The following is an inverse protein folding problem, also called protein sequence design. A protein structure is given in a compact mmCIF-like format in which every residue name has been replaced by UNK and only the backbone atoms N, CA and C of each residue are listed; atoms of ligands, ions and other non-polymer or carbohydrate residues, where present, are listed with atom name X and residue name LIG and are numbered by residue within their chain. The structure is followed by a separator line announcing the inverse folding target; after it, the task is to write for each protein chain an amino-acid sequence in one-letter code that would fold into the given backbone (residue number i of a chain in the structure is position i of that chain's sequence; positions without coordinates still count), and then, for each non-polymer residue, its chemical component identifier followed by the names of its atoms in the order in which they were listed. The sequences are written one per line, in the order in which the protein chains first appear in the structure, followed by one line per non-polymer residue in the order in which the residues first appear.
data_IF_341625336344
#
_entry.id   IF_341625336344
#
_cell.length_a   1.000
_cell.length_b   1.000
_cell.length_c   1.000
_cell.angle_alpha   90.00
_cell.angle_beta   90.00
_cell.angle_gamma   90.00
#
_symmetry.space_group_name_H-M   'P 1'
#
loop_
_entity.id
_entity.type
_entity.pdbx_description
1 polymer ?
#
# COMPACT_ATOMS: atom_id res chain seq x y z
N UNK A 1 -40.57 -14.98 -53.14
CA UNK A 1 -39.08 -14.26 -52.20
C UNK A 1 -38.65 -15.36 -51.40
N UNK A 2 -37.64 -15.94 -51.33
CA UNK A 2 -37.19 -17.04 -50.51
C UNK A 2 -36.86 -16.42 -49.41
N UNK A 3 -37.24 -16.69 -48.06
CA UNK A 3 -36.82 -16.21 -46.62
C UNK A 3 -35.57 -16.99 -46.44
N UNK A 4 -34.34 -16.30 -46.24
CA UNK A 4 -32.74 -16.54 -45.96
C UNK A 4 -33.16 -16.97 -44.60
N UNK A 5 -32.69 -18.60 -43.96
CA UNK A 5 -32.35 -18.19 -42.51
C UNK A 5 -30.64 -18.51 -42.56
N UNK A 6 -30.61 -17.20 -41.95
CA UNK A 6 -29.01 -17.32 -41.05
C UNK A 6 -28.67 -18.38 -39.95
N UNK A 7 -28.06 -19.12 -40.51
CA UNK A 7 -27.46 -20.13 -39.78
C UNK A 7 -26.34 -19.71 -38.81
N UNK A 8 -26.51 -18.60 -37.59
CA UNK A 8 -25.61 -18.34 -36.81
C UNK A 8 -24.81 -19.83 -35.68
N UNK A 9 -23.89 -20.21 -36.45
CA UNK A 9 -23.03 -21.17 -35.71
C UNK A 9 -22.63 -20.26 -34.32
N UNK A 10 -22.53 -21.37 -32.93
CA UNK A 10 -21.77 -20.53 -31.79
C UNK A 10 -20.81 -21.34 -31.62
N UNK A 11 -19.72 -21.32 -32.43
CA UNK A 11 -18.08 -21.91 -32.29
C UNK A 11 -17.46 -20.86 -32.86
N UNK A 12 -16.57 -20.40 -31.33
CA UNK A 12 -15.47 -19.39 -31.63
C UNK A 12 -15.73 -18.01 -31.18
N UNK A 13 -16.33 -18.02 -30.19
CA UNK A 13 -16.27 -16.72 -28.96
C UNK A 13 -15.63 -17.31 -28.18
N UNK A 14 -14.45 -17.81 -28.08
CA UNK A 14 -12.73 -17.97 -26.87
C UNK A 14 -12.17 -16.75 -26.89
N UNK A 15 -12.77 -15.56 -26.99
CA UNK A 15 -11.94 -14.16 -26.73
C UNK A 15 -11.97 -14.40 -25.25
N UNK A 16 -10.55 -14.48 -25.00
CA UNK A 16 -9.85 -14.09 -23.90
C UNK A 16 -10.18 -12.24 -23.89
N UNK A 17 -11.57 -12.59 -22.69
CA UNK A 17 -12.18 -11.32 -22.40
C UNK A 17 -10.87 -10.75 -21.24
N UNK A 18 -9.93 -9.97 -21.67
CA UNK A 18 -9.14 -9.53 -20.80
C UNK A 18 -10.10 -8.10 -20.23
N UNK A 19 -10.26 -9.03 -18.87
CA UNK A 19 -11.46 -7.92 -18.19
C UNK A 19 -10.70 -7.01 -17.64
N UNK A 20 -11.11 -6.20 -17.71
CA UNK A 20 -10.53 -5.44 -17.03
C UNK A 20 -9.64 -5.23 -15.62
N UNK A 21 -9.35 -4.93 -15.10
CA UNK A 21 -8.42 -4.94 -13.63
C UNK A 21 -8.46 -3.56 -12.96
N UNK A 22 -9.17 -3.80 -11.48
CA UNK A 22 -8.78 -2.25 -10.84
C UNK A 22 -7.75 -2.36 -10.00
N UNK A 23 -7.79 -1.12 -9.85
CA UNK A 23 -6.11 -1.27 -9.07
C UNK A 23 -6.74 -0.19 -7.74
N UNK A 24 -5.89 -0.45 -6.84
CA UNK A 24 -5.70 0.63 -5.80
C UNK A 24 -4.45 1.30 -5.86
N UNK A 25 -4.51 2.74 -5.58
CA UNK A 25 -3.97 3.51 -5.53
C UNK A 25 -2.53 3.65 -4.20
N UNK A 26 -1.54 3.91 -5.05
CA UNK A 26 -0.22 3.48 -3.64
C UNK A 26 0.23 2.14 -4.29
N UNK A 27 1.66 2.07 -2.76
CA UNK A 27 1.97 1.04 -2.59
C UNK A 27 1.08 -0.21 -2.39
N UNK A 28 1.81 -1.55 -3.03
CA UNK A 28 1.49 -3.06 -2.85
C UNK A 28 1.75 -3.23 -1.26
N UNK A 29 2.24 -2.90 -0.44
CA UNK A 29 2.65 -2.99 0.82
C UNK A 29 2.68 -1.26 1.36
N UNK A 30 1.73 -1.30 2.06
CA UNK A 30 1.02 0.01 3.03
C UNK A 30 1.44 0.19 4.57
N UNK A 31 2.10 0.78 5.07
CA UNK A 31 2.81 0.96 6.72
C UNK A 31 1.85 2.22 6.88
N UNK A 32 0.90 1.89 7.97
CA UNK A 32 -0.14 3.14 8.97
C UNK A 32 0.48 3.03 10.20
N UNK A 33 0.66 4.20 10.94
CA UNK A 33 0.90 4.07 12.21
C UNK A 33 -0.60 3.76 13.36
N UNK A 34 -0.18 2.98 13.72
CA UNK A 34 -1.62 2.70 15.05
C UNK A 34 -1.73 4.15 15.61
N UNK A 35 -3.28 3.77 16.03
CA UNK A 35 -3.69 5.25 15.80
C UNK A 35 -4.30 6.75 14.99
N UNK A 36 -3.35 5.92 13.45
CA UNK A 36 -3.62 6.97 12.48
C UNK A 36 -4.65 6.21 11.32
N UNK A 37 -5.25 6.90 10.11
CA UNK A 37 -6.31 6.37 9.59
C UNK A 37 -5.49 5.50 8.17
N UNK A 38 -5.76 4.22 7.95
CA UNK A 38 -6.18 3.98 6.48
C UNK A 38 -6.61 4.16 5.32
N UNK A 39 -6.61 4.52 4.38
CA UNK A 39 -7.18 5.38 3.23
C UNK A 39 -6.66 4.95 2.14
N UNK A 40 -7.70 3.97 1.56
CA UNK A 40 -7.65 3.10 0.16
C UNK A 40 -8.19 3.90 -1.03
N UNK A 41 -7.82 4.27 -1.84
CA UNK A 41 -8.71 4.20 -3.28
C UNK A 41 -8.60 2.96 -4.23
N UNK A 42 -9.90 2.36 -4.75
CA UNK A 42 -9.69 1.77 -5.68
C UNK A 42 -10.22 2.44 -6.79
N UNK A 43 -9.31 2.74 -8.07
CA UNK A 43 -10.24 2.62 -9.68
C UNK A 43 -10.31 1.67 -10.47
N UNK A 44 -11.29 1.93 -11.02
CA UNK A 44 -11.40 0.59 -11.75
C UNK A 44 -11.55 1.27 -13.43
N UNK A 45 -10.46 0.77 -14.24
CA UNK A 45 -10.69 1.50 -16.02
C UNK A 45 -12.20 1.78 -16.37
N UNK A 46 -13.33 1.29 -16.14
CA UNK A 46 -14.00 0.82 -16.97
C UNK A 46 -14.94 2.28 -17.13
N UNK A 47 -15.95 2.82 -18.44
CA UNK A 47 -16.81 4.06 -18.41
C UNK A 47 -17.77 3.98 -17.61
N UNK A 48 -18.26 5.35 -17.74
CA UNK A 48 -19.32 5.35 -16.83
C UNK A 48 -20.95 4.89 -17.01
N UNK A 49 -21.30 4.38 -17.83
CA UNK A 49 -21.51 3.59 -18.37
C UNK A 49 -22.40 1.95 -18.25
N UNK A 50 -21.26 1.34 -17.07
CA UNK A 50 -21.31 0.14 -16.73
C UNK A 50 -21.13 -0.10 -15.70
N UNK A 51 -22.85 -0.58 -15.05
CA UNK A 51 -23.22 -0.41 -14.09
C UNK A 51 -22.96 -1.89 -13.04
N UNK A 52 -21.51 -1.15 -12.31
CA UNK A 52 -20.79 -2.23 -11.88
C UNK A 52 -20.97 -1.57 -10.11
N UNK A 53 -20.90 -2.61 -9.11
CA UNK A 53 -20.51 -2.25 -7.52
C UNK A 53 -19.49 -2.58 -7.60
N UNK A 54 -18.73 -1.88 -5.76
CA UNK A 54 -17.33 -2.33 -5.97
C UNK A 54 -17.50 -2.71 -3.83
N UNK A 55 -17.20 -3.78 -3.98
CA UNK A 55 -16.85 -4.60 -2.68
C UNK A 55 -15.66 -4.43 -2.11
N UNK A 56 -15.54 -4.00 -0.63
CA UNK A 56 -14.22 -4.10 -0.30
C UNK A 56 -13.88 -5.45 0.54
N UNK A 57 -12.92 -5.57 1.04
CA UNK A 57 -12.57 -6.91 1.73
C UNK A 57 -11.27 -6.58 2.44
N UNK A 58 -11.51 -7.70 3.46
CA UNK A 58 -9.67 -7.90 4.31
C UNK A 58 -9.55 -9.46 4.58
N UNK A 59 -8.81 -10.06 4.25
CA UNK A 59 -8.92 -11.01 4.07
C UNK A 59 -10.24 -11.36 3.12
N UNK A 60 -10.85 -12.67 3.80
CA UNK A 60 -12.28 -13.37 3.73
C UNK A 60 -13.10 -12.87 3.97
N UNK A 61 -13.16 -11.44 4.65
CA UNK A 61 -14.30 -11.20 5.49
C UNK A 61 -14.58 -9.52 4.71
N UNK A 62 -16.09 -9.56 4.24
CA UNK A 62 -16.91 -8.62 3.56
C UNK A 62 -16.34 -7.23 4.52
N UNK A 63 -15.89 -5.95 4.22
CA UNK A 63 -16.24 -5.00 4.70
C UNK A 63 -17.57 -4.31 3.85
N UNK A 64 -18.51 -3.98 5.45
CA UNK A 64 -19.61 -3.36 4.90
C UNK A 64 -19.46 -1.88 5.79
N UNK A 65 -19.86 -0.98 4.46
CA UNK A 65 -19.72 0.43 5.66
C UNK A 65 -20.96 0.15 6.37
N UNK A 66 -21.42 0.78 7.87
CA UNK A 66 -22.37 1.41 8.25
C UNK A 66 -23.68 1.81 8.04
N UNK A 67 -24.60 2.08 7.45
CA UNK A 67 -25.71 2.77 7.87
C UNK A 67 -25.86 3.47 9.29
N UNK A 68 -25.80 5.09 9.14
CA UNK A 68 -25.61 5.76 10.33
C UNK A 68 -26.59 4.99 11.32
N UNK A 69 -26.40 4.71 12.79
CA UNK A 69 -27.19 4.58 13.69
C UNK A 69 -27.82 5.88 14.31
N UNK A 70 -28.98 5.86 13.89
CA UNK A 70 -29.42 6.78 14.27
C UNK A 70 -29.68 7.32 15.67
N UNK A 71 -29.62 6.05 16.87
CA UNK A 71 -29.53 6.18 18.07
C UNK A 71 -28.56 6.03 18.57
N UNK A 72 -27.16 6.09 18.54
CA UNK A 72 -26.35 5.98 19.62
C UNK A 72 -25.15 7.59 19.12
N UNK A 73 -25.35 8.53 19.97
CA UNK A 73 -24.83 9.83 19.30
C UNK A 73 -23.32 9.52 19.76
N UNK A 74 -23.07 8.17 20.28
CA UNK A 74 -21.29 8.27 20.41
C UNK A 74 -20.97 7.43 19.99
N UNK A 75 -21.70 6.91 19.01
CA UNK A 75 -20.90 5.87 17.84
C UNK A 75 -20.63 6.36 16.60
N UNK A 76 -19.07 6.83 16.45
CA UNK A 76 -18.27 7.23 15.63
C UNK A 76 -17.68 6.06 14.83
N UNK A 77 -18.53 5.32 13.65
CA UNK A 77 -17.75 4.07 12.61
C UNK A 77 -16.70 4.80 12.43
N UNK A 78 -15.68 3.38 12.76
CA UNK A 78 -14.54 4.06 12.22
C UNK A 78 -13.95 3.50 10.62
N UNK A 79 -14.95 2.39 9.94
CA UNK A 79 -14.95 2.28 8.62
C UNK A 79 -16.09 3.33 7.92
N UNK A 80 -15.28 3.61 6.65
CA UNK A 80 -16.41 4.67 5.89
C UNK A 80 -16.36 4.12 4.46
N UNK A 81 -17.19 4.09 3.45
CA UNK A 81 -16.64 3.45 2.00
C UNK A 81 -17.66 4.05 1.39
N UNK A 82 -16.99 4.88 0.56
CA UNK A 82 -17.80 5.96 -0.29
C UNK A 82 -17.60 5.29 -1.95
N UNK A 83 -18.49 5.60 -2.77
CA UNK A 83 -18.46 5.35 -4.41
C UNK A 83 -18.67 6.51 -5.08
N UNK A 84 -17.96 6.84 -5.86
CA UNK A 84 -17.91 7.93 -6.48
C UNK A 84 -17.90 7.40 -8.17
N UNK A 85 -18.98 8.30 -9.00
CA UNK A 85 -19.33 7.90 -10.62
C UNK A 85 -19.55 8.76 -11.50
N UNK A 86 -18.15 9.01 -11.67
CA UNK A 86 -18.01 9.87 -12.54
C UNK A 86 -17.30 9.20 -13.50
N UNK A 87 -16.17 10.08 -14.62
CA UNK A 87 -15.67 9.77 -15.83
C UNK A 87 -15.21 8.21 -15.81
N UNK A 88 -14.89 7.83 -14.29
CA UNK A 88 -14.54 6.62 -13.69
C UNK A 88 -15.22 5.85 -12.34
N UNK A 89 -15.30 4.30 -12.63
CA UNK A 89 -15.93 3.91 -11.17
C UNK A 89 -14.60 4.17 -10.28
N UNK A 90 -15.11 4.97 -8.94
CA UNK A 90 -13.78 5.07 -8.36
C UNK A 90 -14.57 4.48 -6.36
N UNK A 91 -13.63 3.84 -5.85
CA UNK A 91 -14.27 3.53 -4.19
C UNK A 91 -13.45 3.95 -3.42
N UNK A 92 -13.69 4.65 -2.52
CA UNK A 92 -12.75 4.73 -1.33
C UNK A 92 -13.41 4.09 -0.29
N UNK A 93 -11.92 3.64 0.72
CA UNK A 93 -12.35 2.90 1.96
C UNK A 93 -11.08 3.59 3.06
N UNK A 94 -11.81 3.57 4.44
CA UNK A 94 -11.00 4.20 5.26
C UNK A 94 -11.45 3.93 6.34
N UNK A 95 -10.54 3.05 7.52
CA UNK A 95 -10.50 2.95 8.72
C UNK A 95 -10.17 4.02 9.48
N UNK A 96 -10.86 4.81 10.64
CA UNK A 96 -9.78 5.37 11.26
C UNK A 96 -9.68 5.23 12.11
N UNK A 97 -8.86 5.49 13.03
CA UNK A 97 -7.84 5.43 14.68
C UNK A 97 -7.31 3.78 14.34
N UNK A 98 -6.63 3.29 13.34
CA UNK A 98 -6.22 2.16 12.58
C UNK A 98 -5.97 0.92 13.94
N UNK A 99 -5.67 0.07 14.46
CA UNK A 99 -5.87 -0.49 14.98
C UNK A 99 -4.38 -1.85 14.84
N UNK A 100 -3.92 -2.05 15.87
CA UNK A 100 -2.53 -3.24 15.30
C UNK A 100 -3.54 -4.54 14.78
N UNK A 101 -4.66 -5.19 14.93
CA UNK A 101 -5.62 -5.88 14.58
C UNK A 101 -5.77 -5.82 13.01
N UNK A 102 -5.93 -4.74 12.80
CA UNK A 102 -6.13 -3.73 11.22
C UNK A 102 -5.65 -4.23 10.47
N UNK A 103 -4.48 -4.84 10.83
CA UNK A 103 -3.30 -5.03 9.85
C UNK A 103 -3.98 -6.27 8.65
N UNK A 104 -3.51 -6.73 7.47
CA UNK A 104 -4.24 -7.58 6.61
C UNK A 104 -3.86 -7.27 5.37
N UNK A 105 -4.38 -8.27 4.19
CA UNK A 105 -4.83 -8.54 2.60
C UNK A 105 -5.53 -7.47 2.54
N UNK A 106 -6.35 -5.89 2.27
CA UNK A 106 -7.11 -5.48 1.76
C UNK A 106 -7.92 -5.50 -0.14
N UNK A 107 -8.83 -6.24 -0.12
CA UNK A 107 -8.96 -6.26 -1.46
C UNK A 107 -9.91 -5.18 -2.06
N UNK A 108 -10.09 -4.45 -3.20
CA UNK A 108 -11.33 -4.60 -4.08
C UNK A 108 -12.26 -5.29 -4.77
N UNK A 109 -12.90 -5.73 -4.66
CA UNK A 109 -13.80 -6.52 -6.02
C UNK A 109 -14.87 -5.88 -6.53
N UNK A 110 -14.76 -5.10 -8.03
CA UNK A 110 -16.10 -4.78 -8.34
C UNK A 110 -16.69 -6.43 -9.57
N UNK A 111 -17.83 -5.66 -9.24
CA UNK A 111 -18.37 -6.81 -10.49
C UNK A 111 -17.82 -7.29 -11.97
N UNK A 112 -17.48 -6.35 -12.59
CA UNK A 112 -16.93 -5.95 -13.89
C UNK A 112 -15.89 -6.02 -14.22
N UNK A 113 -15.08 -6.06 -13.52
CA UNK A 113 -13.10 -5.93 -13.77
C UNK A 113 -12.86 -7.32 -12.28
N UNK A 114 -11.07 -7.38 -12.51
CA UNK A 114 -10.80 -8.02 -11.88
C UNK A 114 -10.16 -7.36 -10.51
N UNK A 115 -10.59 -8.17 -9.65
CA UNK A 115 -9.80 -7.79 -8.24
C UNK A 115 -8.53 -7.08 -8.18
N UNK A 116 -8.14 -6.23 -7.40
CA UNK A 116 -6.86 -5.89 -6.78
C UNK A 116 -6.87 -5.60 -5.49
N UNK A 117 -5.41 -5.85 -4.67
CA UNK A 117 -4.89 -6.04 -3.29
C UNK A 117 -3.82 -5.33 -2.83
N UNK A 118 -4.18 -5.09 -1.87
CA UNK A 118 -3.05 -4.51 -0.89
C UNK A 118 -2.64 -4.97 0.64
N UNK A 119 -1.67 -4.90 0.89
CA UNK A 119 -1.05 -5.35 2.50
C UNK A 119 -0.94 -4.31 2.91
N UNK A 120 -1.50 -4.08 4.47
CA UNK A 120 -1.79 -3.23 4.96
C UNK A 120 -1.01 -3.85 6.28
N UNK A 121 0.27 -2.58 7.04
CA UNK A 121 0.84 -2.85 8.09
C UNK A 121 0.56 -1.87 8.98
N UNK A 122 0.02 -2.25 9.95
CA UNK A 122 -0.04 -1.09 11.43
C UNK A 122 1.49 -1.65 12.31
N UNK A 123 1.95 -0.21 12.32
CA UNK A 123 3.28 -0.01 13.16
C UNK A 123 2.89 0.77 14.55
N UNK A 124 3.74 0.60 15.67
CA UNK A 124 3.74 1.07 16.85
C UNK A 124 4.51 2.59 16.38
N UNK A 125 4.57 3.43 16.93
CA UNK A 125 4.35 5.07 16.43
C UNK A 125 6.01 4.88 17.56
N UNK A 126 6.30 3.77 18.02
CA UNK A 126 7.60 4.17 18.54
C UNK A 126 9.08 3.82 17.99
N UNK A 127 9.40 3.43 16.71
CA UNK A 127 10.26 3.16 16.05
C UNK A 127 9.81 3.87 14.84
N UNK A 128 9.67 5.23 14.29
CA UNK A 128 10.10 5.29 12.85
C UNK A 128 11.42 4.68 12.44
N UNK A 129 11.56 4.00 11.05
CA UNK A 129 12.10 3.32 10.10
C UNK A 129 13.38 4.11 9.71
N UNK A 130 14.82 3.60 10.84
CA UNK A 130 15.86 4.60 10.40
C UNK A 130 15.92 4.19 8.99
N UNK A 131 15.35 5.27 8.10
CA UNK A 131 16.22 5.56 6.73
C UNK A 131 17.59 5.20 7.05
N UNK A 132 18.18 4.26 6.96
CA UNK A 132 19.76 3.97 6.78
C UNK A 132 20.49 4.63 5.05
N UNK A 133 20.27 6.04 5.09
CA UNK A 133 20.80 6.50 3.98
C UNK A 133 22.38 6.24 4.34
N UNK A 134 23.22 5.29 3.75
CA UNK A 134 24.17 4.90 3.79
C UNK A 134 25.33 5.55 4.46
N UNK A 135 26.21 4.53 5.48
CA UNK A 135 27.29 5.19 5.59
C UNK A 135 28.33 5.94 5.38
N UNK A 136 28.06 7.36 5.48
CA UNK A 136 29.19 8.19 5.62
C UNK A 136 29.60 8.15 7.15
N UNK A 137 31.16 7.67 6.85
CA UNK A 137 32.64 8.05 7.35
C UNK A 137 32.81 8.76 8.36
N UNK A 138 31.96 9.01 9.26
CA UNK A 138 32.33 10.28 10.20
C UNK A 138 33.38 9.60 10.56
N UNK A 139 34.89 9.91 10.19
CA UNK A 139 35.98 9.58 11.11
C UNK A 139 36.24 10.86 11.87
N UNK A 140 36.10 10.56 13.34
CA UNK A 140 36.27 11.05 15.03
C UNK A 140 37.92 11.07 14.12
N UNK A 141 38.64 12.31 14.10
CA UNK A 141 40.34 11.85 14.31
C UNK A 141 40.60 11.39 15.47
N UNK A 142 40.39 10.20 16.20
CA UNK A 142 40.90 10.03 17.55
C UNK A 142 42.73 10.52 17.06
N UNK A 143 42.73 10.70 17.73
CA UNK A 143 44.67 11.43 17.66
C UNK A 143 45.44 10.23 18.52
N UNK A 144 45.04 8.80 17.93
CA UNK A 144 46.12 7.84 18.68
C UNK A 144 47.33 8.30 17.99
N UNK A 145 48.28 8.47 18.23
CA UNK A 145 49.65 8.86 17.76
C UNK A 145 50.49 7.33 17.88
N UNK A 146 50.80 6.80 16.66
CA UNK A 146 50.88 5.05 16.58
C UNK A 146 52.26 5.02 17.63
N UNK A 147 52.50 4.02 18.52
CA UNK A 147 53.25 3.87 19.36
C UNK A 147 54.73 4.32 18.30
N UNK A 148 54.96 3.74 17.65
CA UNK A 148 55.98 3.36 16.58
C UNK A 148 56.79 4.50 15.68
N UNK A 149 55.96 5.65 15.70
CA UNK A 149 56.31 7.21 15.57
C UNK A 149 56.90 7.87 16.34
N UNK A 150 56.39 7.32 17.99
CA UNK A 150 56.93 7.68 19.44
C UNK A 150 58.55 7.33 18.88
N UNK A 151 58.57 5.94 19.02
CA UNK A 151 59.52 4.99 18.79
C UNK A 151 60.70 5.45 18.13
N UNK A 152 60.40 5.40 16.69
CA UNK A 152 61.55 5.69 15.85
C UNK A 152 61.75 7.56 15.96
N UNK A 153 60.85 8.45 16.66
CA UNK A 153 61.50 10.24 16.76
C UNK A 153 62.56 9.64 17.76
N UNK A 154 62.11 8.73 19.17
CA UNK A 154 63.00 8.39 19.97
C UNK A 154 64.65 7.89 19.43
N UNK A 155 64.47 6.95 18.95
CA UNK A 155 65.95 6.61 18.16
C UNK A 155 66.80 7.73 17.68
N UNK A 156 65.96 8.77 16.54
CA UNK A 156 66.18 9.41 15.79
C UNK A 156 66.93 10.84 16.74
N UNK A 157 66.85 11.09 18.08
CA UNK A 157 66.55 12.10 18.90
C UNK A 157 68.33 11.13 19.72
N UNK A 158 68.28 9.97 20.03
CA UNK A 158 69.37 9.30 20.26
C UNK A 158 70.81 9.37 19.42
N UNK A 159 70.24 9.22 17.97
CA UNK A 159 71.44 9.12 17.17
C UNK A 159 71.87 10.63 16.71
N UNK A 160 71.31 11.32 16.94
CA UNK A 160 71.52 12.93 16.39
C UNK A 160 72.47 14.25 17.65
N UNK A 161 72.01 13.26 18.68
CA UNK A 161 72.48 13.62 20.05
C UNK A 161 73.89 13.17 20.51
N UNK A 162 74.75 12.42 20.09
CA UNK A 162 75.91 11.95 20.38
C UNK A 162 76.89 12.20 18.76
#
# INVERSE_FOLDING_TARGET
MKAVRVHYTPEHYQRNCLKAKAKILGPADLYVQAGSSIALSCIIPQGPHDLGTVSWYKGEKVLEGSEPRVNDANYKERLVIENQWTDVLSSRMQITRAHLMDSGNYSCVPTTAGAASVNVHIINGEHPAAMQHGTRNTASPSLSIPITIVYSLFIILIKHGR
#
